data_IF_403439572741
#
_entry.id   IF_403439572741
#
_cell.length_a   1.000
_cell.length_b   1.000
_cell.length_c   1.000
_cell.angle_alpha   90.00
_cell.angle_beta   90.00
_cell.angle_gamma   90.00
#
_symmetry.space_group_name_H-M   'P 1'
#
loop_
_entity.id
_entity.type
_entity.pdbx_description
1 polymer ?
#
# COMPACT_ATOMS: atom_id res chain seq x y z
N UNK A 1 -69.47 -56.27 -52.93
CA UNK A 1 -71.02 -55.52 -53.00
C UNK A 1 -71.17 -54.12 -52.78
N UNK A 2 -71.30 -53.23 -53.58
CA UNK A 2 -70.57 -52.22 -53.37
C UNK A 2 -70.53 -50.87 -52.20
N UNK A 3 -70.06 -50.17 -52.37
CA UNK A 3 -69.17 -49.64 -51.19
C UNK A 3 -69.88 -47.52 -51.72
N UNK A 4 -71.07 -46.85 -51.51
CA UNK A 4 -71.22 -46.25 -52.35
C UNK A 4 -70.29 -44.77 -51.65
N UNK A 5 -70.22 -43.74 -52.98
CA UNK A 5 -69.61 -42.46 -52.79
C UNK A 5 -70.40 -41.72 -51.33
N UNK A 6 -69.90 -40.60 -51.24
CA UNK A 6 -69.92 -38.84 -51.09
C UNK A 6 -69.17 -38.29 -50.35
N UNK A 7 -68.22 -37.27 -50.71
CA UNK A 7 -68.01 -36.25 -49.91
C UNK A 7 -68.67 -34.99 -50.12
N UNK A 8 -68.96 -34.03 -49.49
CA UNK A 8 -68.45 -32.52 -49.52
C UNK A 8 -67.44 -31.67 -48.46
N UNK A 9 -67.25 -30.52 -49.12
CA UNK A 9 -65.68 -29.80 -48.97
C UNK A 9 -66.30 -28.55 -47.50
N UNK A 10 -65.51 -28.20 -46.62
CA UNK A 10 -65.54 -26.79 -46.27
C UNK A 10 -65.76 -27.43 -44.43
N UNK A 11 -65.38 -26.29 -43.67
CA UNK A 11 -64.38 -25.37 -43.93
C UNK A 11 -63.82 -24.63 -42.56
N UNK A 12 -63.01 -23.64 -42.45
CA UNK A 12 -62.40 -22.80 -41.19
C UNK A 12 -61.57 -23.66 -40.48
N UNK A 13 -60.39 -22.95 -40.67
CA UNK A 13 -58.72 -23.00 -39.23
C UNK A 13 -59.65 -21.54 -39.17
N UNK A 14 -59.62 -20.86 -37.86
CA UNK A 14 -59.35 -20.14 -37.16
C UNK A 14 -57.70 -19.63 -36.44
N UNK A 15 -57.45 -18.54 -37.50
CA UNK A 15 -56.12 -17.86 -37.15
C UNK A 15 -56.60 -17.22 -35.58
N UNK A 16 -55.64 -17.77 -34.68
CA UNK A 16 -55.75 -17.27 -33.62
C UNK A 16 -54.46 -16.03 -33.11
N UNK A 17 -54.91 -15.09 -33.58
CA UNK A 17 -53.93 -14.06 -33.34
C UNK A 17 -53.66 -13.83 -32.50
N UNK A 18 -52.41 -13.95 -31.94
CA UNK A 18 -51.33 -14.18 -30.83
C UNK A 18 -51.34 -12.71 -30.04
N UNK A 19 -51.86 -11.84 -29.33
CA UNK A 19 -51.84 -9.93 -28.66
C UNK A 19 -50.22 -10.16 -28.04
N UNK A 20 -49.30 -10.23 -28.63
CA UNK A 20 -48.38 -9.21 -27.92
C UNK A 20 -48.68 -8.53 -27.10
N UNK A 21 -48.47 -8.95 -25.59
CA UNK A 21 -48.00 -7.40 -24.78
C UNK A 21 -47.13 -6.13 -25.20
N UNK A 22 -47.36 -5.29 -24.71
CA UNK A 22 -46.37 -4.30 -25.30
C UNK A 22 -45.22 -4.48 -24.49
N UNK A 23 -44.11 -4.77 -24.60
CA UNK A 23 -42.85 -4.48 -23.79
C UNK A 23 -43.21 -3.67 -23.08
N UNK A 24 -42.96 -3.12 -21.84
CA UNK A 24 -43.08 -2.25 -20.98
C UNK A 24 -41.65 -1.67 -20.70
N UNK A 25 -41.50 -0.37 -21.70
CA UNK A 25 -40.03 0.41 -21.74
C UNK A 25 -39.55 -0.08 -20.29
N UNK A 26 -38.17 -0.79 -20.35
CA UNK A 26 -37.44 -0.83 -19.12
C UNK A 26 -37.35 0.35 -19.11
N UNK A 27 -37.52 1.30 -17.45
CA UNK A 27 -37.12 2.66 -17.48
C UNK A 27 -35.45 2.73 -17.85
N UNK A 28 -35.27 4.02 -18.72
CA UNK A 28 -34.28 4.50 -18.93
C UNK A 28 -32.96 5.46 -17.55
N UNK A 29 -34.21 5.12 -16.45
CA UNK A 29 -33.91 6.15 -14.97
C UNK A 29 -33.68 4.79 -13.97
N UNK A 30 -33.11 3.67 -14.73
CA UNK A 30 -32.68 2.62 -13.75
C UNK A 30 -30.94 2.82 -13.83
N UNK A 31 -30.78 3.78 -15.00
CA UNK A 31 -29.17 3.59 -14.51
C UNK A 31 -28.64 5.00 -14.61
N UNK A 32 -29.58 6.05 -13.62
CA UNK A 32 -29.87 7.41 -13.76
C UNK A 32 -28.98 7.61 -11.78
N UNK A 33 -29.17 6.47 -11.30
CA UNK A 33 -28.84 6.98 -9.91
C UNK A 33 -28.13 5.48 -9.39
N UNK A 34 -26.82 5.02 -9.88
CA UNK A 34 -25.60 4.03 -9.34
C UNK A 34 -25.61 4.87 -8.48
N UNK A 35 -25.44 4.72 -7.24
CA UNK A 35 -25.20 5.03 -5.68
C UNK A 35 -23.44 4.39 -5.82
N UNK A 36 -22.77 5.94 -6.12
CA UNK A 36 -21.21 5.58 -5.84
C UNK A 36 -20.64 4.92 -5.14
N UNK A 37 -19.78 3.81 -4.47
CA UNK A 37 -19.40 3.44 -3.46
C UNK A 37 -17.87 4.12 -3.34
N UNK A 38 -17.66 4.56 -2.06
CA UNK A 38 -16.54 4.88 -1.43
C UNK A 38 -15.87 3.86 -0.70
N UNK A 39 -14.70 3.89 -0.42
CA UNK A 39 -13.83 3.30 0.29
C UNK A 39 -13.01 4.16 0.98
N UNK A 40 -12.84 4.66 2.85
CA UNK A 40 -11.36 5.05 3.47
C UNK A 40 -10.33 4.16 3.53
N UNK A 41 -9.07 4.41 2.82
CA UNK A 41 -7.60 4.32 2.83
C UNK A 41 -7.16 5.33 3.41
N UNK A 42 -5.90 4.39 4.07
CA UNK A 42 -5.37 5.00 4.63
C UNK A 42 -4.04 6.28 3.58
N UNK A 43 -3.89 7.13 3.80
CA UNK A 43 -2.86 8.10 2.87
C UNK A 43 -1.76 7.51 2.61
N UNK A 44 -1.06 6.66 3.73
CA UNK A 44 0.16 5.90 3.47
C UNK A 44 -0.28 4.60 4.10
N UNK A 45 0.47 3.41 3.23
CA UNK A 45 0.08 1.89 4.18
C UNK A 45 1.51 1.96 3.04
N UNK A 46 1.95 0.35 3.54
CA UNK A 46 2.99 -0.38 3.32
C UNK A 46 3.01 -1.99 4.29
N UNK A 47 3.82 -2.75 3.89
CA UNK A 47 3.94 -3.79 4.35
C UNK A 47 5.81 -3.69 3.91
N UNK A 48 6.03 -3.86 5.82
CA UNK A 48 7.42 -3.81 5.97
C UNK A 48 7.69 -5.51 5.90
N UNK A 49 9.17 -5.53 5.31
CA UNK A 49 9.60 -6.80 4.69
C UNK A 49 11.12 -6.89 5.53
N UNK A 50 11.11 -8.26 6.09
CA UNK A 50 12.73 -8.38 6.38
C UNK A 50 14.03 -8.43 5.27
N UNK A 51 15.35 -7.47 5.89
CA UNK A 51 15.99 -7.04 5.19
C UNK A 51 17.75 -7.92 5.22
N UNK A 52 16.75 -8.89 6.41
CA UNK A 52 17.95 -10.21 6.09
C UNK A 52 17.17 -11.04 6.57
N UNK A 53 17.96 -12.57 6.60
CA UNK A 53 17.32 -13.56 7.22
C UNK A 53 18.00 -14.19 8.42
N UNK A 54 17.42 -13.82 9.56
CA UNK A 54 17.08 -13.82 11.07
C UNK A 54 16.11 -14.18 11.96
N UNK A 55 16.36 -14.83 13.34
CA UNK A 55 14.99 -14.85 14.16
C UNK A 55 15.25 -13.75 14.77
N UNK A 56 13.21 -13.57 14.75
CA UNK A 56 12.86 -12.39 15.72
C UNK A 56 13.36 -12.48 17.03
N UNK A 57 13.77 -11.83 17.69
CA UNK A 57 14.17 -11.33 19.00
C UNK A 57 12.93 -10.74 19.70
N UNK A 58 12.87 -9.52 19.29
CA UNK A 58 11.72 -8.79 19.68
C UNK A 58 10.50 -8.38 18.93
N UNK A 59 9.72 -8.76 19.51
CA UNK A 59 8.36 -7.45 18.38
C UNK A 59 7.46 -6.62 19.35
N UNK A 60 8.07 -5.54 20.17
CA UNK A 60 7.58 -4.83 20.96
C UNK A 60 6.03 -4.45 20.26
N UNK A 61 5.74 -4.56 18.96
CA UNK A 61 4.48 -3.83 18.57
C UNK A 61 3.43 -5.04 18.44
N UNK A 62 1.86 -4.61 19.16
CA UNK A 62 1.08 -5.54 18.46
C UNK A 62 -0.07 -5.03 17.81
N UNK A 63 -1.06 -5.95 17.29
CA UNK A 63 -1.86 -5.49 16.40
C UNK A 63 -2.51 -4.50 16.64
N UNK A 64 -3.32 -3.15 15.89
CA UNK A 64 -3.85 -2.42 16.34
C UNK A 64 -3.04 -1.00 16.90
N UNK A 65 -1.73 -1.58 17.82
CA UNK A 65 -1.47 -0.64 18.33
C UNK A 65 -0.32 0.62 17.65
N UNK A 66 -0.47 1.82 18.35
CA UNK A 66 0.33 2.82 17.41
C UNK A 66 1.28 3.01 17.61
N UNK A 67 2.35 3.68 16.78
CA UNK A 67 3.62 3.90 16.85
C UNK A 67 4.09 5.56 16.06
N UNK A 68 5.33 5.70 16.59
CA UNK A 68 5.56 6.93 16.03
C UNK A 68 6.66 6.77 15.09
N UNK A 69 6.91 7.76 14.20
CA UNK A 69 8.12 7.71 13.04
C UNK A 69 9.15 7.43 13.78
N UNK A 70 10.12 6.39 13.82
CA UNK A 70 11.74 6.26 14.11
C UNK A 70 11.55 5.11 15.28
N UNK A 71 9.65 4.59 15.96
CA UNK A 71 10.00 3.61 16.76
C UNK A 71 10.45 2.43 16.21
N UNK A 72 11.23 1.30 17.09
CA UNK A 72 11.92 0.60 16.68
C UNK A 72 10.12 -0.88 16.28
N UNK A 73 10.39 -1.39 15.64
CA UNK A 73 8.75 -2.37 15.43
C UNK A 73 9.11 -3.42 15.64
N UNK A 74 10.57 -3.98 15.24
CA UNK A 74 11.11 -5.43 14.78
C UNK A 74 12.57 -5.07 15.30
N UNK A 75 12.77 -6.62 16.30
CA UNK A 75 14.21 -6.50 16.52
C UNK A 75 14.53 -8.08 15.79
N UNK A 76 15.54 -8.09 15.29
CA UNK A 76 16.11 -9.64 15.29
C UNK A 76 17.38 -10.12 15.88
N UNK A 77 17.65 -11.53 16.23
CA UNK A 77 19.14 -11.94 16.79
C UNK A 77 20.15 -11.48 15.71
N UNK A 78 20.79 -10.60 16.49
CA UNK A 78 22.20 -10.34 15.25
C UNK A 78 23.18 -10.29 16.13
N UNK A 79 23.04 -11.76 17.20
CA UNK A 79 24.46 -11.55 18.04
C UNK A 79 25.72 -12.26 16.86
N UNK A 80 25.58 -12.81 15.92
CA UNK A 80 26.91 -13.35 14.56
C UNK A 80 27.15 -11.80 13.76
N UNK A 81 26.60 -11.02 13.80
CA UNK A 81 26.63 -9.31 12.97
C UNK A 81 27.33 -8.57 14.06
N UNK A 82 26.65 -8.60 15.35
CA UNK A 82 27.78 -7.40 16.55
C UNK A 82 28.80 -8.45 16.32
N UNK A 83 29.21 -9.79 16.65
CA UNK A 83 30.67 -10.34 16.75
C UNK A 83 31.58 -9.85 15.81
N UNK A 84 31.19 -9.87 14.11
CA UNK A 84 31.93 -9.35 12.94
C UNK A 84 32.27 -8.22 13.14
N UNK A 85 31.31 -6.75 13.49
CA UNK A 85 31.61 -5.61 13.51
C UNK A 85 32.52 -5.84 14.76
N UNK A 86 32.62 -5.87 15.57
CA UNK A 86 33.61 -6.18 16.70
C UNK A 86 35.16 -6.90 16.34
N UNK A 87 35.25 -7.57 15.36
CA UNK A 87 36.01 -8.22 14.77
C UNK A 87 37.09 -7.34 14.17
N UNK A 88 36.06 -6.62 12.76
CA UNK A 88 36.28 -5.74 12.25
C UNK A 88 37.04 -4.29 12.85
N UNK A 89 36.53 -3.82 13.61
CA UNK A 89 36.64 -2.80 14.77
C UNK A 89 38.26 -3.01 15.03
N UNK A 90 38.65 -4.46 15.68
CA UNK A 90 39.68 -4.65 16.33
C UNK A 90 40.94 -4.71 15.06
N UNK A 91 40.20 -5.09 13.71
CA UNK A 91 41.56 -5.27 12.94
C UNK A 91 41.51 -3.98 12.38
N UNK A 92 40.18 -2.92 12.33
CA UNK A 92 40.81 -1.12 11.60
C UNK A 92 41.46 -0.53 12.95
N UNK A 93 41.29 -0.64 14.50
CA UNK A 93 41.73 -0.22 15.29
C UNK A 93 43.81 -0.64 14.66
N UNK A 94 44.39 -2.19 14.43
CA UNK A 94 45.92 -2.68 14.49
C UNK A 94 46.11 -1.56 13.08
N UNK A 95 45.11 -1.70 11.94
CA UNK A 95 45.41 -1.06 11.09
C UNK A 95 45.87 0.26 11.48
N UNK A 96 45.38 1.20 11.93
CA UNK A 96 45.49 2.13 12.62
C UNK A 96 46.45 2.69 13.44
N UNK A 97 47.04 1.95 14.13
CA UNK A 97 48.26 1.78 14.72
C UNK A 97 49.28 1.39 13.99
N UNK A 98 49.69 0.41 12.81
CA UNK A 98 50.23 0.19 12.00
C UNK A 98 50.59 1.64 11.39
N UNK A 99 49.26 2.09 10.18
CA UNK A 99 49.89 2.99 9.73
C UNK A 99 50.43 4.90 10.65
N UNK A 100 49.56 4.25 11.86
CA UNK A 100 50.47 5.95 12.54
C UNK A 100 51.94 5.58 12.90
N UNK A 101 52.07 4.78 13.16
CA UNK A 101 53.62 4.02 13.30
C UNK A 101 54.86 4.28 12.07
N UNK A 102 54.20 4.19 10.72
CA UNK A 102 55.03 4.11 9.90
C UNK A 102 54.58 5.29 9.25
N UNK A 103 53.33 6.49 9.57
CA UNK A 103 53.71 7.94 9.33
C UNK A 103 55.12 8.85 10.60
N UNK A 104 54.79 8.13 11.71
CA UNK A 104 56.31 8.62 12.12
C UNK A 104 57.74 8.37 11.89
N UNK A 105 57.95 7.29 11.49
CA UNK A 105 58.90 6.67 10.96
C UNK A 105 59.49 7.37 9.42
N UNK A 106 58.24 7.72 8.87
CA UNK A 106 58.36 8.41 7.52
C UNK A 106 58.81 9.94 7.64
N UNK A 107 58.26 10.67 8.81
CA UNK A 107 58.70 11.52 9.29
C UNK A 107 60.28 11.72 9.68
N UNK A 108 61.19 10.79 10.27
CA UNK A 108 62.12 10.47 10.61
C UNK A 108 62.93 9.35 9.15
N UNK A 109 62.41 10.04 8.69
CA UNK A 109 63.02 9.23 7.03
C UNK A 109 63.52 7.42 7.01
N UNK A 110 62.95 7.16 8.07
CA UNK A 110 63.23 5.81 8.82
C UNK A 110 62.10 4.52 8.08
N UNK A 111 61.19 4.85 7.05
CA UNK A 111 60.72 3.67 6.32
C UNK A 111 60.15 4.18 4.92
N UNK A 112 60.33 3.39 3.79
CA UNK A 112 60.04 3.63 2.94
C UNK A 112 58.58 4.20 2.53
N UNK A 113 58.30 5.31 1.18
CA UNK A 113 57.26 5.51 0.83
C UNK A 113 56.43 4.25 0.42
N UNK A 114 56.74 3.40 -0.16
CA UNK A 114 56.16 2.36 -0.54
C UNK A 114 54.98 1.89 0.42
N UNK A 115 56.03 1.44 2.00
CA UNK A 115 55.44 1.30 3.12
C UNK A 115 54.40 1.84 3.78
N UNK A 116 54.96 3.43 3.41
CA UNK A 116 53.63 4.17 4.19
C UNK A 116 52.33 3.80 3.29
N UNK A 117 52.60 4.17 1.81
CA UNK A 117 51.35 4.23 1.32
C UNK A 117 50.25 2.79 1.41
N UNK A 118 51.28 1.30 1.28
CA UNK A 118 50.65 0.47 1.88
C UNK A 118 50.00 0.23 3.45
N UNK A 119 50.34 0.68 4.42
CA UNK A 119 49.75 1.04 5.52
C UNK A 119 48.63 2.22 5.78
N UNK A 120 48.42 3.16 4.72
CA UNK A 120 47.41 4.10 4.78
C UNK A 120 46.66 2.98 3.94
N UNK A 121 46.54 1.93 3.08
CA UNK A 121 45.73 1.62 1.92
C UNK A 121 45.06 0.34 2.61
N UNK A 122 45.60 -0.30 3.57
CA UNK A 122 45.42 -1.29 4.28
C UNK A 122 44.39 -0.84 6.19
N UNK A 123 44.61 0.30 6.11
CA UNK A 123 43.96 1.01 6.88
C UNK A 123 42.28 1.85 6.54
N UNK A 124 42.58 2.39 5.35
CA UNK A 124 41.47 2.33 4.68
C UNK A 124 40.44 1.46 4.20
N UNK A 125 41.07 0.17 3.78
CA UNK A 125 39.98 -1.18 3.51
C UNK A 125 40.02 -1.72 4.79
N UNK A 126 40.36 -1.88 6.34
CA UNK A 126 39.69 -1.85 7.40
C UNK A 126 38.64 -1.09 7.77
N UNK A 127 39.03 0.02 7.37
CA UNK A 127 37.45 1.29 8.00
C UNK A 127 36.39 0.69 6.78
N UNK A 128 36.79 0.69 5.38
CA UNK A 128 35.43 -0.14 4.63
C UNK A 128 34.88 -1.02 5.13
N UNK A 129 35.65 -2.02 5.48
CA UNK A 129 34.92 -3.31 6.21
C UNK A 129 34.17 -3.23 7.57
N UNK A 130 34.80 -1.91 8.66
CA UNK A 130 33.41 -1.69 9.92
C UNK A 130 32.55 -0.88 9.21
N UNK A 131 32.47 -0.49 8.18
CA UNK A 131 31.29 0.42 7.34
C UNK A 131 30.43 -0.72 6.87
N UNK A 132 30.93 -1.79 6.14
CA UNK A 132 29.87 -2.27 5.81
C UNK A 132 29.55 -3.63 6.73
N UNK A 133 30.13 -3.96 7.70
CA UNK A 133 29.22 -4.94 9.29
C UNK A 133 28.49 -3.34 9.65
N UNK A 134 28.66 -2.08 9.64
CA UNK A 134 27.68 -1.49 10.66
C UNK A 134 26.47 -1.18 9.89
N UNK A 135 26.32 -1.44 8.18
CA UNK A 135 25.26 -1.57 7.89
C UNK A 135 24.53 -2.35 7.83
N UNK A 136 25.03 -3.75 8.01
CA UNK A 136 24.30 -5.03 7.92
C UNK A 136 23.72 -5.10 9.50
N UNK A 137 24.73 -4.47 10.72
CA UNK A 137 23.70 -4.31 11.93
C UNK A 137 22.92 -3.33 11.43
N UNK A 138 22.78 -2.59 11.23
CA UNK A 138 21.79 -1.42 10.98
C UNK A 138 20.13 -2.21 10.87
N UNK A 139 20.63 -3.43 9.61
CA UNK A 139 19.63 -4.00 9.40
C UNK A 139 18.65 -5.17 9.96
N UNK A 140 19.39 -5.02 11.49
CA UNK A 140 18.70 -5.87 12.36
C UNK A 140 17.80 -5.38 13.63
N UNK A 141 17.38 -3.99 13.00
CA UNK A 141 16.30 -3.37 13.82
C UNK A 141 15.33 -3.31 12.88
N UNK A 142 14.27 -3.11 12.45
CA UNK A 142 13.34 -2.10 11.63
C UNK A 142 12.34 -1.35 12.39
N UNK A 143 12.43 -0.43 11.66
CA UNK A 143 11.90 1.22 12.58
C UNK A 143 10.67 1.86 11.35
N UNK A 144 10.04 2.21 12.29
CA UNK A 144 8.87 2.71 11.82
C UNK A 144 8.85 4.03 10.63
N UNK A 145 8.97 4.16 9.14
CA UNK A 145 8.95 4.81 8.31
C UNK A 145 7.90 6.07 8.39
N UNK A 146 6.90 6.39 9.30
CA UNK A 146 5.91 7.27 9.56
C UNK A 146 5.30 6.73 10.83
N UNK A 147 4.62 7.98 11.65
CA UNK A 147 3.79 7.50 12.53
C UNK A 147 2.47 7.40 11.84
N UNK A 148 2.10 5.90 12.84
CA UNK A 148 0.38 5.23 12.13
C UNK A 148 -0.11 3.85 13.23
N UNK A 149 -0.37 2.96 12.63
CA UNK A 149 -1.01 1.71 13.50
C UNK A 149 -0.33 0.84 12.60
N UNK A 150 -0.40 -0.31 13.32
CA UNK A 150 0.09 -1.88 13.13
C UNK A 150 -1.50 -2.25 12.49
N UNK A 151 -1.68 -2.72 11.35
CA UNK A 151 -2.69 -3.33 10.38
C UNK A 151 -2.94 -4.85 10.84
N UNK A 152 -1.76 -5.61 11.03
CA UNK A 152 -1.87 -6.76 10.76
C UNK A 152 -0.22 -7.60 11.05
N UNK A 153 -0.16 -8.54 11.83
CA UNK A 153 1.43 -8.86 12.14
C UNK A 153 1.56 -9.96 11.62
N UNK A 154 2.27 -10.50 10.95
CA UNK A 154 2.70 -11.74 9.62
C UNK A 154 3.48 -12.81 10.82
N UNK A 155 4.02 -11.94 11.68
CA UNK A 155 5.35 -12.95 12.42
C UNK A 155 5.11 -12.81 13.52
N UNK A 156 5.98 -13.94 14.25
CA UNK A 156 5.79 -14.34 15.65
C UNK A 156 7.39 -13.82 16.33
N UNK A 157 7.30 -13.77 17.62
CA UNK A 157 8.57 -13.42 18.51
C UNK A 157 8.95 -14.72 18.29
N UNK A 158 10.07 -15.40 18.31
CA UNK A 158 11.36 -16.25 17.97
C UNK A 158 11.66 -17.38 16.84
N UNK A 159 9.95 -16.58 15.56
CA UNK A 159 10.17 -17.06 14.69
C UNK A 159 11.75 -16.74 13.61
N UNK A 160 11.76 -17.90 12.92
CA UNK A 160 13.18 -17.33 11.80
C UNK A 160 12.63 -16.82 10.72
N UNK A 161 12.85 -15.85 9.68
CA UNK A 161 12.32 -15.36 8.72
C UNK A 161 13.54 -15.15 7.74
N UNK A 162 13.26 -15.22 6.52
CA UNK A 162 13.97 -14.67 5.00
C UNK A 162 14.13 -13.57 4.75
N UNK A 163 14.70 -13.12 3.99
CA UNK A 163 15.15 -11.85 3.55
C UNK A 163 14.12 -11.49 2.40
N UNK A 164 13.12 -10.82 2.56
CA UNK A 164 12.31 -10.46 1.84
C UNK A 164 10.74 -10.51 2.29
N UNK A 165 11.03 -11.40 3.43
CA UNK A 165 9.79 -12.26 3.67
C UNK A 165 8.54 -10.91 4.49
N UNK A 166 7.35 -10.48 4.72
CA UNK A 166 6.66 -9.53 5.04
C UNK A 166 6.34 -10.15 6.24
N UNK A 167 6.47 -9.10 7.51
CA UNK A 167 6.62 -9.26 8.58
C UNK A 167 5.39 -8.03 9.49
N UNK A 168 5.49 -6.84 8.81
CA UNK A 168 4.21 -6.00 9.36
C UNK A 168 3.23 -5.34 8.28
N UNK A 169 2.08 -4.86 8.49
CA UNK A 169 1.49 -4.16 7.41
C UNK A 169 1.43 -3.12 8.96
N UNK A 170 1.47 -1.85 8.15
CA UNK A 170 1.37 -0.32 8.74
C UNK A 170 0.86 0.34 8.02
N UNK A 171 0.12 1.19 8.93
CA UNK A 171 -1.13 2.34 8.20
C UNK A 171 -0.78 3.54 8.79
N UNK A 172 -1.06 5.04 7.97
CA UNK A 172 -1.31 5.99 8.78
C UNK A 172 -2.61 6.43 8.94
N UNK A 173 -2.74 6.67 10.06
CA UNK A 173 -3.96 7.13 10.90
C UNK A 173 -4.48 8.40 10.69
N UNK A 174 -3.29 9.60 10.73
CA UNK A 174 -3.53 10.64 10.77
C UNK A 174 -4.36 11.10 9.69
N UNK A 175 -4.67 11.20 8.42
CA UNK A 175 -5.22 11.36 7.63
C UNK A 175 -6.15 10.22 6.43
N UNK A 176 -7.41 9.93 5.98
CA UNK A 176 -7.73 9.22 5.49
C UNK A 176 -8.53 10.05 4.17
N UNK A 177 -7.75 8.75 3.03
CA UNK A 177 -8.47 9.55 1.90
C UNK A 177 -9.44 8.55 1.62
N UNK A 178 -10.68 8.93 1.02
CA UNK A 178 -11.77 8.69 0.72
C UNK A 178 -11.82 7.98 -1.04
N UNK A 179 -11.23 6.76 -1.37
CA UNK A 179 -11.26 6.37 -2.76
C UNK A 179 -12.87 5.75 -3.78
N UNK A 180 -12.87 6.45 -4.54
CA UNK A 180 -14.03 5.52 -5.35
C UNK A 180 -13.79 5.79 -6.72
N UNK A 181 -15.06 5.47 -7.58
CA UNK A 181 -14.48 5.19 -8.82
C UNK A 181 -15.95 5.52 -9.36
N UNK A 182 -16.09 6.47 -10.56
CA UNK A 182 -17.05 7.25 -11.19
C UNK A 182 -16.99 6.99 -12.68
N UNK A 183 -18.22 6.72 -13.59
CA UNK A 183 -18.06 6.62 -14.99
C UNK A 183 -17.33 8.34 -15.81
N UNK A 184 -16.30 8.20 -16.36
CA UNK A 184 -15.51 8.75 -17.07
C UNK A 184 -16.43 10.25 -17.45
N UNK A 185 -17.60 9.96 -17.81
CA UNK A 185 -18.39 11.66 -17.83
C UNK A 185 -18.32 12.61 -16.94
N UNK A 186 -18.15 12.11 -15.98
CA UNK A 186 -18.48 13.23 -15.05
C UNK A 186 -17.41 13.89 -14.75
N UNK A 187 -16.04 13.85 -15.59
CA UNK A 187 -15.00 14.81 -15.92
C UNK A 187 -14.90 15.98 -15.97
N UNK A 188 -16.77 16.01 -16.60
CA UNK A 188 -16.98 17.14 -17.50
C UNK A 188 -17.21 18.29 -16.37
N UNK A 189 -17.88 18.07 -15.26
CA UNK A 189 -18.33 18.87 -14.57
C UNK A 189 -17.33 19.14 -12.97
N UNK A 190 -17.03 17.60 -12.39
CA UNK A 190 -16.05 16.92 -11.01
C UNK A 190 -14.80 17.43 -11.49
N UNK A 191 -14.69 18.43 -10.64
CA UNK A 191 -13.41 19.33 -10.72
C UNK A 191 -12.45 18.95 -8.91
N UNK A 192 -11.21 19.38 -9.20
CA UNK A 192 -10.51 19.14 -8.19
C UNK A 192 -11.45 20.31 -7.15
N UNK A 193 -11.08 19.95 -5.72
CA UNK A 193 -11.95 21.37 -4.80
C UNK A 193 -12.98 21.04 -4.57
N UNK A 194 -13.91 20.18 -5.56
CA UNK A 194 -15.41 20.10 -5.28
C UNK A 194 -15.83 19.54 -3.81
N UNK A 195 -17.39 19.65 -3.10
CA UNK A 195 -17.19 19.40 -1.93
C UNK A 195 -18.48 18.76 -2.47
N UNK A 196 -18.50 17.69 -1.74
CA UNK A 196 -19.68 16.93 -1.35
C UNK A 196 -19.74 15.92 -0.26
N UNK A 197 -20.68 15.27 0.19
CA UNK A 197 -21.25 14.65 1.34
C UNK A 197 -20.56 13.46 1.19
N UNK A 198 -20.08 12.12 2.12
CA UNK A 198 -20.11 11.08 2.16
C UNK A 198 -21.25 10.53 3.31
N UNK A 199 -21.89 9.01 2.87
CA UNK A 199 -22.64 8.78 4.05
C UNK A 199 -21.44 7.33 4.44
N UNK A 200 -21.06 7.28 5.45
CA UNK A 200 -20.10 6.22 5.99
C UNK A 200 -21.00 5.41 6.72
N UNK A 201 -20.92 3.93 5.99
CA UNK A 201 -22.11 2.60 6.30
C UNK A 201 -21.77 2.33 7.56
N UNK A 202 -20.79 2.27 8.26
CA UNK A 202 -20.57 1.56 9.42
C UNK A 202 -20.45 2.69 10.75
N UNK A 203 -20.41 3.83 10.46
CA UNK A 203 -21.53 4.97 11.40
C UNK A 203 -22.66 5.14 11.24
N UNK A 204 -23.47 5.37 10.20
CA UNK A 204 -24.61 6.00 10.21
C UNK A 204 -24.64 7.42 9.61
N UNK A 205 -23.55 7.96 9.88
CA UNK A 205 -23.25 9.77 9.70
C UNK A 205 -23.10 10.25 8.23
N UNK A 206 -22.96 11.08 7.98
CA UNK A 206 -22.73 11.79 6.83
C UNK A 206 -21.47 12.57 7.44
N UNK A 207 -20.38 12.48 5.98
CA UNK A 207 -19.35 13.61 6.49
C UNK A 207 -18.84 14.45 5.13
N UNK A 208 -18.51 15.79 5.62
CA UNK A 208 -18.22 16.64 4.38
C UNK A 208 -16.87 15.93 3.52
N UNK A 209 -17.05 15.96 2.72
CA UNK A 209 -15.60 15.77 2.15
C UNK A 209 -15.32 16.68 0.57
N UNK A 210 -13.98 16.41 0.27
CA UNK A 210 -13.24 17.79 -1.01
C UNK A 210 -13.22 16.42 -1.90
N UNK A 211 -13.39 16.37 -3.01
CA UNK A 211 -12.15 15.88 -4.37
C UNK A 211 -10.61 16.59 -4.05
N UNK A 212 -9.73 15.79 -3.87
CA UNK A 212 -8.33 16.13 -3.63
C UNK A 212 -8.17 15.58 -5.15
N UNK A 213 -7.87 14.55 -5.69
CA UNK A 213 -7.39 14.22 -6.66
C UNK A 213 -8.02 13.46 -7.66
N UNK A 214 -8.08 13.85 -8.89
CA UNK A 214 -8.76 12.84 -10.19
C UNK A 214 -7.66 11.92 -11.25
N UNK A 215 -7.92 10.71 -11.05
CA UNK A 215 -7.12 9.39 -11.50
C UNK A 215 -6.36 10.26 -13.08
N UNK A 216 -5.29 9.94 -13.03
CA UNK A 216 -4.35 10.31 -14.63
C UNK A 216 -4.78 9.10 -15.58
N UNK A 217 -5.62 8.29 -15.44
CA UNK A 217 -6.16 7.46 -16.61
C UNK A 217 -7.07 7.41 -16.06
N UNK A 218 -8.52 6.86 -17.42
CA UNK A 218 -9.60 6.10 -17.69
C UNK A 218 -9.16 5.15 -17.87
N UNK A 219 -9.86 3.96 -17.14
CA UNK A 219 -10.17 2.32 -17.40
C UNK A 219 -11.16 2.40 -18.67
N UNK A 220 -10.32 1.64 -19.53
CA UNK A 220 -11.15 1.74 -20.89
C UNK A 220 -11.92 0.73 -20.90
N UNK A 221 -11.80 -0.62 -20.45
CA UNK A 221 -13.01 -1.58 -20.31
C UNK A 221 -13.97 -0.57 -19.77
N UNK A 222 -14.19 -0.72 -18.09
CA UNK A 222 -15.57 0.03 -17.56
C UNK A 222 -15.65 1.38 -17.32
N UNK A 223 -14.78 1.79 -18.35
CA UNK A 223 -15.41 3.24 -18.91
C UNK A 223 -15.41 4.24 -17.63
N UNK A 224 -14.35 3.97 -16.46
CA UNK A 224 -14.44 4.70 -15.39
C UNK A 224 -12.84 5.28 -14.82
N UNK A 225 -13.03 5.86 -14.01
CA UNK A 225 -11.63 6.62 -13.64
C UNK A 225 -12.05 6.65 -11.71
N UNK A 226 -10.72 6.27 -11.27
CA UNK A 226 -10.65 6.89 -10.22
C UNK A 226 -10.34 8.10 -9.36
N UNK A 227 -11.20 7.97 -8.72
CA UNK A 227 -11.09 9.48 -7.45
C UNK A 227 -10.57 9.68 -6.06
N UNK A 228 -9.58 10.46 -5.76
CA UNK A 228 -9.86 10.79 -4.39
C UNK A 228 -9.93 11.61 -3.48
N UNK A 229 -10.36 11.80 -2.32
CA UNK A 229 -11.21 12.98 -1.97
C UNK A 229 -10.53 12.70 -0.40
N UNK A 230 -10.70 14.18 -0.05
CA UNK A 230 -10.19 14.12 1.59
C UNK A 230 -11.81 14.61 2.24
N UNK A 231 -11.69 13.84 3.72
CA UNK A 231 -13.01 14.16 4.09
C UNK A 231 -12.18 15.36 5.52
N UNK A 232 -12.82 16.43 5.06
CA UNK A 232 -12.92 17.69 5.55
C UNK A 232 -13.39 17.61 7.32
N UNK A 233 -11.98 17.39 8.21
CA UNK A 233 -12.00 17.44 9.49
C UNK A 233 -11.02 16.04 9.90
N UNK A 234 -11.00 15.97 11.66
CA UNK A 234 -10.66 14.61 12.22
C UNK A 234 -11.39 14.13 13.01
N UNK A 235 -12.45 12.78 12.39
CA UNK A 235 -13.07 12.07 13.12
C UNK A 235 -12.00 11.04 13.61
N UNK A 236 -12.23 10.41 14.80
CA UNK A 236 -11.79 9.48 15.80
C UNK A 236 -12.39 8.52 15.23
N UNK A 237 -13.66 8.39 15.57
CA UNK A 237 -14.61 7.52 14.41
C UNK A 237 -14.45 6.44 13.41
N UNK A 238 -13.69 7.56 12.64
CA UNK A 238 -12.75 6.81 11.03
C UNK A 238 -12.21 6.29 11.05
N UNK A 239 -12.23 4.83 10.61
CA UNK A 239 -11.27 3.91 10.24
C UNK A 239 -10.56 3.61 8.79
N UNK A 240 -9.81 3.31 8.56
CA UNK A 240 -9.38 2.68 7.31
C UNK A 240 -10.14 1.43 6.96
N UNK A 241 -10.47 1.49 5.63
CA UNK A 241 -11.23 0.18 5.47
C UNK A 241 -12.85 0.20 5.37
N UNK A 242 -13.02 1.67 6.37
CA UNK A 242 -14.66 1.48 6.36
C UNK A 242 -15.04 2.25 4.93
N UNK A 243 -16.21 1.61 4.16
CA UNK A 243 -17.08 1.29 3.41
C UNK A 243 -17.83 3.04 3.20
N UNK A 244 -18.82 3.36 2.12
CA UNK A 244 -20.12 4.54 2.58
C UNK A 244 -20.37 4.63 1.00
N UNK A 245 -21.64 5.60 0.96
CA UNK A 245 -21.93 6.08 -0.53
C UNK A 245 -21.58 7.35 -0.83
N UNK A 246 -21.11 7.64 -1.64
CA UNK A 246 -20.73 9.16 -2.33
C UNK A 246 -21.97 10.06 -2.36
N UNK A 247 -22.44 11.01 -2.32
CA UNK A 247 -23.56 12.09 -1.95
C UNK A 247 -23.30 13.09 -3.09
N UNK A 248 -23.15 12.69 -4.01
CA UNK A 248 -22.60 13.84 -5.24
C UNK A 248 -23.86 14.23 -6.50
N UNK A 249 -24.62 15.30 -6.08
CA UNK A 249 -25.53 15.72 -7.22
C UNK A 249 -24.65 16.33 -8.35
N UNK A 250 -25.16 15.52 -9.28
CA UNK A 250 -24.75 16.22 -11.30
C UNK A 250 -25.09 17.27 -10.97
N UNK A 251 -24.34 18.51 -11.50
CA UNK A 251 -25.11 19.82 -11.84
C UNK A 251 -26.12 19.33 -12.75
N UNK A 252 -27.28 19.89 -12.21
CA UNK A 252 -28.76 19.53 -13.53
C UNK A 252 -28.35 20.22 -15.09
N UNK A 253 -28.36 19.49 -15.49
CA UNK A 253 -27.96 19.91 -16.93
C UNK A 253 -28.98 20.79 -17.55
N UNK A 254 -28.45 21.76 -18.48
CA UNK A 254 -29.35 22.78 -19.16
C UNK A 254 -30.25 21.51 -20.21
#
# INVERSE_FOLDING_TARGET
MACVVTAPAGAWGQVIKASVPPSSAMSANALDKREIRAQLMPRRYTTLAAEIGAKVKQLPVVEGARFKAGDKLVGFDCALQQTQLSKAQAAQDAADKTWKANQRLADLNAVGKVELDVSQAELAKARAEVASYMVMLSKCSITAPFSGRVAEQKVREQQFVQAGQPLLDIIDDSALELEFIVPSKWLVWLKPQQRFQVLIDETGKTYPAKVQRIGARVDPVSQSIKLSAVVDGRFQELIAGMSGRVLVTPPSGP
#
